data_IF_844444610851
#
_entry.id   IF_844444610851
#
_cell.length_a   1.000
_cell.length_b   1.000
_cell.length_c   1.000
_cell.angle_alpha   90.00
_cell.angle_beta   90.00
_cell.angle_gamma   90.00
#
_symmetry.space_group_name_H-M   'P 1'
#
loop_
_entity.id
_entity.type
_entity.pdbx_description
1 polymer ?
#
# COMPACT_ATOMS: atom_id res chain seq x y z
N UNK A 1 -3.03 -55.79 57.36
CA UNK A 1 -1.83 -54.73 57.41
C UNK A 1 -2.17 -54.46 55.66
N UNK A 2 -3.26 -52.92 55.63
CA UNK A 2 -3.51 -52.52 54.28
C UNK A 2 -1.97 -51.25 53.86
N UNK A 3 -1.70 -51.75 52.80
CA UNK A 3 -0.88 -50.87 51.92
C UNK A 3 -1.34 -50.18 51.19
N UNK A 4 -1.41 -48.69 51.74
CA UNK A 4 -2.02 -47.84 50.66
C UNK A 4 -0.91 -47.64 49.78
N UNK A 5 -1.51 -47.34 48.25
CA UNK A 5 -0.16 -47.28 47.19
C UNK A 5 -1.30 -46.06 46.55
N UNK A 6 -0.56 -44.46 46.78
CA UNK A 6 -1.18 -43.41 46.25
C UNK A 6 -0.91 -43.39 44.78
N UNK A 7 -1.35 -43.83 44.02
CA UNK A 7 -1.06 -43.11 42.76
C UNK A 7 -1.00 -41.68 42.75
N UNK A 8 0.59 -41.19 41.99
CA UNK A 8 0.31 -39.92 41.68
C UNK A 8 0.54 -39.50 40.30
N UNK A 9 -1.16 -39.19 40.07
CA UNK A 9 -1.78 -38.74 38.62
C UNK A 9 -0.75 -36.99 38.19
N UNK A 10 0.05 -37.80 37.65
CA UNK A 10 1.13 -36.41 36.59
C UNK A 10 -0.22 -35.81 35.57
N UNK A 11 -0.67 -34.96 35.89
CA UNK A 11 -1.56 -34.23 34.56
C UNK A 11 -0.35 -33.55 33.68
N UNK A 12 0.14 -34.47 32.95
CA UNK A 12 0.76 -33.81 31.48
C UNK A 12 0.19 -32.93 30.72
N UNK A 13 0.39 -31.44 31.05
CA UNK A 13 -0.71 -30.32 30.13
C UNK A 13 0.49 -30.35 28.92
N UNK A 14 0.04 -31.51 27.79
CA UNK A 14 0.23 -30.76 26.59
C UNK A 14 -0.18 -29.75 26.16
N UNK A 15 0.83 -28.67 26.43
CA UNK A 15 0.83 -26.91 25.51
C UNK A 15 0.50 -27.74 24.11
N UNK A 16 -0.45 -28.11 23.35
CA UNK A 16 -0.90 -28.21 22.13
C UNK A 16 -0.32 -26.61 21.29
N UNK A 17 0.87 -26.21 21.34
CA UNK A 17 1.32 -25.01 20.49
C UNK A 17 0.77 -25.42 18.64
N UNK A 18 0.02 -24.67 18.27
CA UNK A 18 -0.75 -24.93 16.95
C UNK A 18 0.21 -25.42 15.91
N UNK A 19 1.19 -26.65 15.48
CA UNK A 19 1.69 -26.33 14.64
C UNK A 19 1.46 -25.80 13.43
N UNK A 20 0.28 -25.43 12.87
CA UNK A 20 0.25 -24.53 12.00
C UNK A 20 1.00 -22.92 12.23
N UNK A 21 1.68 -22.44 12.85
CA UNK A 21 1.77 -21.26 13.38
C UNK A 21 3.47 -21.49 12.69
N UNK A 22 4.03 -22.62 13.07
CA UNK A 22 5.53 -22.86 13.03
C UNK A 22 5.89 -22.73 11.39
N UNK A 23 5.06 -23.92 10.58
CA UNK A 23 5.24 -23.99 9.91
C UNK A 23 5.33 -22.71 8.62
N UNK A 24 4.17 -22.21 8.49
CA UNK A 24 4.81 -20.53 8.20
C UNK A 24 5.49 -19.51 8.51
N UNK A 25 6.10 -19.36 9.64
CA UNK A 25 7.22 -18.76 10.08
C UNK A 25 8.23 -19.55 9.63
N UNK A 26 8.56 -20.45 9.18
CA UNK A 26 9.88 -21.45 9.05
C UNK A 26 9.74 -21.30 7.13
N UNK A 27 8.49 -21.23 6.83
CA UNK A 27 8.80 -20.79 4.97
C UNK A 27 9.05 -19.18 4.83
N UNK A 28 8.48 -18.67 5.89
CA UNK A 28 9.19 -17.42 5.77
C UNK A 28 9.99 -16.61 5.55
N UNK A 29 10.78 -17.63 6.43
CA UNK A 29 12.24 -17.58 7.20
C UNK A 29 13.33 -17.88 5.97
N UNK A 30 12.60 -19.07 5.59
CA UNK A 30 13.46 -19.74 4.27
C UNK A 30 13.23 -18.78 3.29
N UNK A 31 11.81 -18.30 2.62
CA UNK A 31 12.22 -17.42 1.32
C UNK A 31 12.87 -15.87 1.82
N UNK A 32 12.67 -15.71 2.87
CA UNK A 32 13.50 -14.93 3.14
C UNK A 32 15.02 -14.83 3.01
N UNK A 33 15.77 -16.42 2.95
CA UNK A 33 16.93 -16.67 2.99
C UNK A 33 17.34 -16.64 1.31
N UNK A 34 16.17 -17.60 0.94
CA UNK A 34 16.10 -17.52 -0.93
C UNK A 34 16.62 -16.28 -1.30
N UNK A 35 16.12 -15.34 -1.28
CA UNK A 35 16.18 -14.11 -1.56
C UNK A 35 17.05 -13.33 -1.49
N UNK A 36 17.93 -12.82 -0.43
CA UNK A 36 19.27 -12.51 -0.26
C UNK A 36 20.33 -13.66 -1.19
N UNK A 37 20.09 -14.62 -0.87
CA UNK A 37 21.07 -15.52 -1.71
C UNK A 37 20.69 -15.11 -3.04
N UNK A 38 19.74 -14.96 -3.65
CA UNK A 38 19.90 -14.84 -4.98
C UNK A 38 19.92 -13.07 -5.26
N UNK A 39 20.70 -12.51 -4.73
CA UNK A 39 20.76 -10.79 -4.80
C UNK A 39 22.30 -10.43 -4.29
N UNK A 40 23.13 -11.13 -4.70
CA UNK A 40 24.71 -11.34 -4.09
C UNK A 40 25.05 -9.39 -3.93
N UNK A 41 24.75 -8.91 -4.94
CA UNK A 41 25.01 -7.56 -5.44
C UNK A 41 24.47 -6.56 -4.83
N UNK A 42 23.90 -6.72 -3.70
CA UNK A 42 22.29 -5.47 -2.81
C UNK A 42 23.20 -5.63 -1.41
N UNK A 43 23.11 -4.42 -1.36
CA UNK A 43 24.15 -4.07 0.06
C UNK A 43 23.24 -4.75 1.50
N UNK A 44 23.58 -5.23 2.76
CA UNK A 44 22.77 -4.94 3.57
C UNK A 44 21.84 -4.20 4.08
N UNK A 45 22.15 -2.70 3.91
CA UNK A 45 21.22 -1.77 4.36
C UNK A 45 20.46 -1.38 3.20
N UNK A 46 21.14 -1.59 1.83
CA UNK A 46 19.58 -1.67 0.76
C UNK A 46 18.62 -2.75 1.15
N UNK A 47 18.86 -3.46 1.73
CA UNK A 47 18.43 -4.95 1.97
C UNK A 47 17.36 -5.02 2.89
N UNK A 48 17.92 -4.30 4.18
CA UNK A 48 16.91 -3.75 5.21
C UNK A 48 15.88 -2.82 5.21
N UNK A 49 16.68 -1.77 4.19
CA UNK A 49 15.67 -0.80 3.50
C UNK A 49 13.99 -1.01 2.95
N UNK A 50 14.58 -2.21 1.93
CA UNK A 50 13.42 -2.45 1.22
C UNK A 50 12.44 -3.83 1.24
N UNK A 51 13.30 -4.80 1.97
CA UNK A 51 12.84 -6.03 1.64
C UNK A 51 11.96 -6.74 3.21
N UNK A 52 12.78 -5.99 4.34
CA UNK A 52 12.19 -5.90 5.49
C UNK A 52 10.74 -5.76 5.92
N UNK A 53 9.98 -6.62 5.27
CA UNK A 53 8.40 -6.67 5.66
C UNK A 53 7.91 -5.84 7.16
N UNK A 54 7.30 -4.79 6.78
CA UNK A 54 6.47 -4.26 7.92
C UNK A 54 5.52 -5.31 9.12
N UNK A 55 4.22 -4.96 9.81
CA UNK A 55 3.47 -6.26 10.48
C UNK A 55 2.53 -6.37 8.93
N UNK A 56 2.10 -5.01 8.37
CA UNK A 56 0.93 -5.12 7.57
C UNK A 56 1.28 -5.89 6.43
N UNK A 57 2.63 -5.87 5.83
CA UNK A 57 2.90 -6.69 4.38
C UNK A 57 3.19 -7.75 4.85
N UNK A 58 4.02 -8.22 5.94
CA UNK A 58 3.84 -9.90 6.43
C UNK A 58 2.45 -10.20 7.02
N UNK A 59 1.54 -10.18 7.49
CA UNK A 59 0.32 -10.22 7.35
C UNK A 59 -0.66 -10.50 6.14
N UNK A 60 -0.47 -9.23 5.19
CA UNK A 60 -1.09 -10.02 4.15
C UNK A 60 -0.60 -10.65 3.02
N UNK A 61 1.34 -10.78 3.28
CA UNK A 61 1.95 -11.72 2.24
C UNK A 61 1.14 -13.02 3.32
N UNK A 62 0.64 -13.33 4.56
CA UNK A 62 0.65 -14.94 5.23
C UNK A 62 -0.80 -15.19 4.70
N UNK A 63 -1.72 -14.17 4.49
CA UNK A 63 -3.25 -14.33 4.33
C UNK A 63 -2.93 -13.84 2.71
N UNK A 64 -1.95 -14.15 1.93
CA UNK A 64 -2.66 -13.92 0.14
C UNK A 64 -3.54 -12.99 -0.30
N UNK A 65 -3.37 -11.31 0.84
CA UNK A 65 -4.17 -10.69 0.41
C UNK A 65 -6.06 -10.82 1.27
N UNK A 66 -5.78 -11.92 1.26
CA UNK A 66 -7.25 -12.14 2.53
C UNK A 66 -7.36 -12.45 4.05
N UNK A 67 -7.22 -11.44 4.54
CA UNK A 67 -6.94 -11.59 5.96
C UNK A 67 -7.98 -11.65 6.95
N UNK A 68 -7.83 -12.05 7.58
CA UNK A 68 -9.63 -12.67 8.79
C UNK A 68 -9.56 -11.23 9.14
N UNK A 69 -10.94 -11.17 9.48
CA UNK A 69 -11.92 -10.04 9.85
C UNK A 69 -10.88 -8.92 11.47
N UNK A 70 -10.25 -9.94 11.88
CA UNK A 70 -9.80 -9.42 13.30
C UNK A 70 -8.27 -8.58 12.76
N UNK A 71 -7.80 -9.25 11.72
CA UNK A 71 -6.28 -8.67 11.49
C UNK A 71 -6.42 -7.76 10.52
N UNK A 72 -7.81 -7.73 9.48
CA UNK A 72 -8.27 -6.88 8.33
C UNK A 72 -8.54 -5.22 9.13
N UNK A 73 -9.18 -5.28 10.14
CA UNK A 73 -9.97 -4.61 10.65
C UNK A 73 -9.06 -3.89 11.64
N UNK A 74 -7.38 -4.80 11.96
CA UNK A 74 -6.68 -4.06 12.71
C UNK A 74 -5.41 -3.50 11.65
N UNK A 75 -5.32 -3.81 10.75
CA UNK A 75 -4.47 -3.22 9.32
C UNK A 75 -5.46 -2.07 9.12
N UNK A 76 -6.43 -1.57 8.38
CA UNK A 76 -7.11 -0.92 8.59
C UNK A 76 -6.88 0.41 9.56
N UNK A 77 -7.02 0.22 11.38
CA UNK A 77 -6.95 0.97 12.11
C UNK A 77 -5.44 1.63 11.92
N UNK A 78 -4.97 0.81 11.74
CA UNK A 78 -2.95 1.02 12.10
C UNK A 78 -2.72 2.40 10.81
N UNK A 79 -3.12 1.55 9.28
CA UNK A 79 -3.15 2.47 8.61
C UNK A 79 -3.68 3.77 8.46
N UNK A 80 -4.85 4.07 9.37
CA UNK A 80 -5.24 5.26 9.80
C UNK A 80 -4.57 6.24 10.49
N UNK A 81 -3.52 5.46 11.18
CA UNK A 81 -3.19 6.70 12.19
C UNK A 81 -1.51 7.11 11.98
N UNK A 82 -0.95 5.96 10.95
CA UNK A 82 -0.04 6.86 10.09
C UNK A 82 -0.49 7.92 9.56
N UNK A 83 -1.52 8.44 9.04
CA UNK A 83 -1.65 9.21 7.98
C UNK A 83 -1.26 10.25 8.65
N UNK A 84 0.00 11.30 7.95
CA UNK A 84 -0.21 12.88 8.07
C UNK A 84 -0.72 13.53 6.86
N UNK A 85 -1.03 14.66 7.08
CA UNK A 85 -1.40 15.88 6.63
C UNK A 85 -0.70 16.89 5.71
N UNK A 86 -1.15 17.58 4.43
CA UNK A 86 0.31 18.41 4.02
C UNK A 86 -0.19 19.78 5.57
N UNK A 87 1.13 20.21 5.81
CA UNK A 87 1.63 21.50 6.46
C UNK A 87 0.69 22.45 6.68
N UNK A 88 0.16 22.96 4.94
CA UNK A 88 -0.32 23.87 4.67
C UNK A 88 -2.70 23.70 4.82
N UNK A 89 -2.28 22.41 5.60
CA UNK A 89 -4.14 22.16 5.40
C UNK A 89 -4.67 21.86 3.83
N UNK A 90 -3.82 22.29 3.22
CA UNK A 90 -4.72 22.55 1.50
C UNK A 90 -4.83 20.99 1.10
N UNK A 91 -5.95 20.05 0.88
CA UNK A 91 -5.84 18.90 0.52
C UNK A 91 -6.31 19.06 -0.97
N UNK A 92 -6.79 19.68 -1.90
CA UNK A 92 -6.62 19.79 -3.39
C UNK A 92 -5.96 20.73 -3.20
N UNK A 93 -4.92 20.70 -3.88
CA UNK A 93 -3.54 21.01 -4.00
C UNK A 93 -3.65 21.99 -6.03
N UNK A 94 -2.48 21.68 -6.81
CA UNK A 94 -2.62 21.70 -7.79
C UNK A 94 -2.43 20.89 -8.57
N UNK A 95 -3.74 21.14 -9.59
CA UNK A 95 -4.24 19.35 -10.31
C UNK A 95 -3.16 19.07 -11.48
N UNK A 96 -2.75 20.63 -12.27
CA UNK A 96 -1.51 20.56 -13.15
C UNK A 96 0.13 19.86 -12.84
N UNK A 97 0.45 19.66 -11.61
CA UNK A 97 1.80 19.06 -10.74
C UNK A 97 0.64 17.46 -10.59
N UNK A 98 -0.14 17.39 -10.46
CA UNK A 98 -0.78 15.99 -9.89
C UNK A 98 -0.85 15.26 -11.15
N UNK A 99 -1.27 15.74 -12.61
CA UNK A 99 -1.16 15.45 -14.01
C UNK A 99 0.07 14.89 -13.99
N UNK A 100 1.13 15.54 -13.49
CA UNK A 100 2.54 14.82 -13.92
C UNK A 100 2.67 14.29 -12.96
N UNK A 101 2.76 13.84 -11.20
CA UNK A 101 2.95 13.34 -10.92
C UNK A 101 2.48 11.32 -10.77
N UNK A 102 1.14 11.26 -11.56
CA UNK A 102 0.26 10.59 -11.98
C UNK A 102 0.87 9.68 -13.24
N UNK A 103 1.63 10.68 -13.95
CA UNK A 103 2.46 9.91 -15.33
C UNK A 103 3.61 9.68 -15.18
N UNK A 104 4.48 10.06 -14.05
CA UNK A 104 6.02 9.63 -13.28
C UNK A 104 5.79 7.98 -13.06
N UNK A 105 6.74 7.41 -13.38
CA UNK A 105 6.43 5.87 -13.35
C UNK A 105 8.39 5.76 -12.64
N UNK A 106 8.96 6.43 -12.79
CA UNK A 106 10.01 6.52 -12.21
C UNK A 106 10.70 6.58 -10.77
N UNK A 107 11.61 6.28 -9.75
CA UNK A 107 11.99 7.41 -8.69
C UNK A 107 13.01 6.00 -7.81
N UNK A 108 12.52 5.13 -8.00
CA UNK A 108 13.00 3.69 -7.08
C UNK A 108 13.65 2.33 -7.51
N UNK A 109 13.79 2.48 -8.76
CA UNK A 109 14.58 0.95 -9.59
C UNK A 109 15.55 1.09 -9.46
N UNK A 110 16.29 -0.21 -9.04
CA UNK A 110 17.55 -0.82 -9.29
C UNK A 110 17.60 -1.60 -10.49
N UNK A 111 18.27 -1.18 -11.36
CA UNK A 111 18.42 -1.96 -12.41
C UNK A 111 19.86 -1.65 -13.33
N UNK A 112 20.38 -2.45 -13.64
CA UNK A 112 21.60 -2.78 -14.14
C UNK A 112 21.74 -2.71 -16.00
N UNK A 113 19.61 -2.95 -16.25
CA UNK A 113 19.88 -2.64 -17.65
C UNK A 113 19.07 -1.79 -18.16
N UNK A 114 18.73 -1.10 -17.24
CA UNK A 114 17.87 0.36 -17.12
C UNK A 114 18.08 1.27 -15.97
N UNK A 115 19.28 1.60 -16.21
CA UNK A 115 19.38 2.83 -14.67
C UNK A 115 18.98 3.88 -14.59
N UNK A 116 18.14 4.04 -13.61
CA UNK A 116 17.63 5.57 -13.04
C UNK A 116 18.60 6.90 -12.54
N UNK A 117 18.74 7.76 -13.03
CA UNK A 117 19.50 8.46 -12.58
C UNK A 117 19.44 8.54 -10.89
N UNK A 118 20.33 9.22 -10.43
CA UNK A 118 20.02 9.22 -8.54
C UNK A 118 19.11 10.50 -8.39
N UNK A 119 18.34 10.90 -7.93
CA UNK A 119 17.73 11.31 -7.69
C UNK A 119 16.33 11.30 -8.68
N UNK A 120 16.32 10.44 -9.53
CA UNK A 120 14.98 10.42 -10.59
C UNK A 120 13.82 10.79 -10.09
N UNK A 121 12.24 11.83 -10.40
CA UNK A 121 11.31 12.15 -9.84
C UNK A 121 10.72 10.69 -9.60
N UNK A 122 9.86 10.76 -7.82
CA UNK A 122 8.96 9.73 -8.06
C UNK A 122 7.88 10.40 -8.11
N UNK A 123 7.30 9.24 -9.28
CA UNK A 123 5.58 9.64 -9.42
C UNK A 123 4.99 8.06 -8.74
N UNK A 124 3.62 8.83 -8.64
CA UNK A 124 2.25 7.60 -8.59
C UNK A 124 2.22 6.75 -9.61
N UNK A 125 2.56 6.87 -10.53
CA UNK A 125 2.01 5.73 -11.76
C UNK A 125 1.12 5.00 -12.15
N UNK A 126 0.01 6.55 -11.54
CA UNK A 126 -1.23 5.78 -11.35
C UNK A 126 -2.21 5.29 -12.60
N UNK A 127 -1.42 6.02 -14.30
CA UNK A 127 -2.21 5.07 -15.69
C UNK A 127 -1.85 3.97 -15.60
N UNK A 128 -0.61 2.98 -14.65
CA UNK A 128 -0.42 1.70 -14.57
C UNK A 128 -1.43 0.92 -14.20
N UNK A 129 -2.21 1.15 -13.23
CA UNK A 129 -3.28 1.14 -12.59
C UNK A 129 -4.90 1.45 -13.13
N UNK A 130 -5.02 2.80 -13.63
CA UNK A 130 -5.92 3.33 -13.61
C UNK A 130 -6.18 3.83 -15.03
N UNK A 131 -7.30 4.24 -15.54
CA UNK A 131 -8.07 5.46 -16.56
C UNK A 131 -8.16 6.28 -15.86
N UNK A 132 -7.62 7.65 -16.05
CA UNK A 132 -7.73 8.86 -15.37
C UNK A 132 -8.47 9.74 -16.39
N UNK A 133 -7.66 10.63 -17.12
CA UNK A 133 -8.00 11.70 -18.40
C UNK A 133 -8.57 10.64 -19.52
N UNK A 134 -9.91 11.12 -19.80
CA UNK A 134 -10.10 10.51 -21.16
C UNK A 134 -9.70 10.42 -22.16
N UNK A 135 -8.63 11.52 -22.37
CA UNK A 135 -7.60 11.58 -23.64
C UNK A 135 -6.66 10.60 -23.84
N UNK A 136 -6.19 9.93 -22.53
CA UNK A 136 -5.04 9.72 -22.19
C UNK A 136 -5.19 7.83 -22.82
N UNK A 137 -4.35 7.26 -24.03
CA UNK A 137 -4.40 6.14 -24.11
C UNK A 137 -4.23 5.26 -23.46
N UNK A 138 -2.90 5.25 -23.04
CA UNK A 138 -1.70 4.17 -22.25
C UNK A 138 -2.10 4.30 -20.88
N UNK A 139 -3.40 3.20 -20.04
CA UNK A 139 -4.10 3.01 -19.24
C UNK A 139 -4.01 1.76 -18.79
N UNK A 140 -3.57 1.20 -17.22
CA UNK A 140 -4.28 -0.17 -17.13
C UNK A 140 -5.41 -0.44 -16.07
N UNK A 141 -6.14 -1.64 -15.73
CA UNK A 141 -7.28 -1.74 -15.28
C UNK A 141 -7.30 -2.86 -14.12
N UNK A 142 -5.45 -2.25 -13.51
CA UNK A 142 -5.78 -3.52 -12.34
C UNK A 142 -6.63 -2.68 -10.88
N UNK A 143 -7.01 -1.32 -11.05
CA UNK A 143 -8.03 -0.91 -10.16
C UNK A 143 -8.80 -0.24 -11.21
N UNK A 144 -10.29 0.36 -10.27
CA UNK A 144 -11.25 0.98 -11.40
C UNK A 144 -10.90 2.27 -11.99
N UNK A 145 -11.81 2.39 -13.13
CA UNK A 145 -12.29 3.62 -13.39
C UNK A 145 -11.84 4.41 -12.92
N UNK A 146 -10.92 5.79 -13.33
CA UNK A 146 -11.38 6.92 -12.39
C UNK A 146 -11.60 8.02 -13.28
N UNK A 147 -12.18 8.02 -14.37
CA UNK A 147 -12.57 9.21 -15.33
C UNK A 147 -13.93 9.65 -14.61
N UNK A 148 -14.20 11.12 -14.97
CA UNK A 148 -15.27 12.05 -14.11
C UNK A 148 -14.96 11.82 -12.57
N UNK A 149 -13.54 11.35 -11.95
CA UNK A 149 -14.48 10.94 -10.42
C UNK A 149 -14.35 12.10 -9.84
N UNK A 150 -14.09 13.27 -10.10
CA UNK A 150 -14.88 14.82 -9.38
C UNK A 150 -16.16 15.53 -9.81
N UNK A 151 -16.72 14.66 -10.75
CA UNK A 151 -18.02 14.72 -11.43
C UNK A 151 -18.73 14.32 -10.88
N UNK A 152 -18.34 12.84 -10.95
CA UNK A 152 -19.30 11.88 -10.01
C UNK A 152 -19.45 11.86 -8.25
N UNK A 153 -18.19 12.45 -7.60
CA UNK A 153 -18.20 12.55 -6.21
C UNK A 153 -18.33 13.50 -5.61
N UNK A 154 -18.24 14.72 -6.28
CA UNK A 154 -18.06 16.19 -5.86
C UNK A 154 -17.06 16.81 -5.28
N UNK A 155 -16.50 18.05 -4.81
CA UNK A 155 -15.16 18.32 -4.03
C UNK A 155 -15.53 18.58 -2.72
N UNK A 156 -16.30 18.54 -2.10
CA UNK A 156 -16.44 18.56 -0.81
C UNK A 156 -15.34 17.97 0.30
N UNK A 157 -15.38 18.69 0.95
CA UNK A 157 -13.69 18.86 2.41
C UNK A 157 -13.96 17.11 2.82
N UNK A 158 -15.13 16.31 2.87
CA UNK A 158 -15.39 15.21 2.97
C UNK A 158 -14.73 14.24 2.12
N UNK A 159 -15.00 14.36 0.61
CA UNK A 159 -14.59 13.74 -0.50
C UNK A 159 -12.99 14.04 -0.52
N UNK A 160 -12.51 15.06 -0.59
CA UNK A 160 -11.46 15.55 -0.67
C UNK A 160 -10.07 14.75 0.42
N UNK A 161 -10.76 14.44 1.62
CA UNK A 161 -10.43 13.87 2.99
C UNK A 161 -10.31 12.50 2.56
N UNK A 162 -11.40 11.89 1.97
CA UNK A 162 -11.60 10.45 1.98
C UNK A 162 -10.13 10.08 0.99
N UNK A 163 -10.76 10.98 -0.33
CA UNK A 163 -9.62 10.55 -1.49
C UNK A 163 -7.88 10.39 -0.76
N UNK A 164 -7.60 11.69 0.06
CA UNK A 164 -6.05 11.87 0.37
C UNK A 164 -6.33 10.73 1.30
N UNK A 165 -6.51 10.44 1.91
CA UNK A 165 -6.30 9.01 2.82
C UNK A 165 -6.29 7.47 1.83
N UNK A 166 -6.94 7.32 0.94
CA UNK A 166 -7.12 6.70 0.04
C UNK A 166 -5.86 6.90 -0.75
N UNK A 167 -5.07 8.16 -0.88
CA UNK A 167 -4.08 8.10 -1.89
C UNK A 167 -2.56 7.84 -1.10
N UNK A 168 -2.76 8.39 0.30
CA UNK A 168 -1.45 8.45 1.29
C UNK A 168 -1.33 7.05 1.76
N UNK A 169 -2.29 6.37 2.37
CA UNK A 169 -2.33 4.72 2.13
C UNK A 169 -4.22 4.51 2.40
N UNK A 170 -3.35 3.74 0.86
CA UNK A 170 -4.75 2.87 0.65
C UNK A 170 -5.73 1.79 1.46
N UNK A 171 -4.74 1.35 2.35
CA UNK A 171 -5.05 0.67 3.10
C UNK A 171 -5.96 0.52 4.62
N UNK A 172 -5.86 1.69 4.90
CA UNK A 172 -6.71 2.74 6.25
C UNK A 172 -8.06 2.70 5.38
N UNK A 173 -8.41 2.13 3.96
CA UNK A 173 -10.08 1.71 3.46
C UNK A 173 -9.90 0.59 3.05
N UNK A 174 -9.13 -0.03 2.11
CA UNK A 174 -9.53 -1.36 2.11
C UNK A 174 -8.29 -2.18 2.45
N UNK A 175 -7.96 -3.20 3.34
CA UNK A 175 -7.28 -4.25 3.92
C UNK A 175 -6.58 -4.98 2.65
N UNK A 176 -5.17 -4.47 3.10
CA UNK A 176 -4.57 -5.60 2.03
C UNK A 176 -4.57 -4.90 0.43
N UNK A 177 -5.10 -3.72 0.38
CA UNK A 177 -4.71 -2.92 -1.21
C UNK A 177 -3.62 -3.21 -1.92
N UNK A 178 -3.90 -3.60 -2.93
CA UNK A 178 -2.76 -3.61 -4.17
C UNK A 178 -2.57 -2.60 -4.24
N UNK A 179 -2.88 -1.04 -4.10
CA UNK A 179 -2.83 0.49 -4.51
C UNK A 179 -1.12 0.30 -3.21
N UNK A 180 -0.14 1.02 -3.97
CA UNK A 180 0.78 1.37 -3.07
C UNK A 180 0.19 2.40 -1.78
N UNK A 181 1.10 2.18 -0.66
CA UNK A 181 0.44 3.26 0.43
C UNK A 181 2.17 4.56 0.27
N UNK A 182 1.82 5.30 -0.52
CA UNK A 182 2.25 6.39 -1.09
C UNK A 182 3.04 7.34 -0.02
N UNK A 183 1.98 7.42 0.58
CA UNK A 183 2.49 8.98 1.78
C UNK A 183 3.41 7.82 3.14
N UNK A 184 2.70 6.79 3.41
CA UNK A 184 3.27 6.01 4.49
C UNK A 184 5.05 5.89 4.67
N UNK A 185 4.89 5.42 3.35
CA UNK A 185 6.32 4.30 2.62
C UNK A 185 7.16 6.12 2.33
N UNK A 186 6.75 7.26 2.65
CA UNK A 186 7.37 8.48 2.13
C UNK A 186 7.91 8.40 1.00
N UNK A 187 7.26 8.18 -0.16
CA UNK A 187 7.36 7.69 -1.72
C UNK A 187 6.98 9.49 -1.87
N UNK A 188 5.42 9.87 -1.84
CA UNK A 188 5.09 11.10 -2.00
C UNK A 188 4.58 11.88 -0.71
N UNK A 189 5.46 13.26 -1.54
CA UNK A 189 5.11 13.82 0.07
C UNK A 189 3.61 14.42 0.26
N UNK A 190 3.39 14.35 1.16
CA UNK A 190 1.64 15.26 1.54
C UNK A 190 1.07 16.37 0.31
N UNK A 191 2.05 16.94 0.12
CA UNK A 191 1.73 17.98 -0.59
C UNK A 191 1.61 17.48 -2.04
N UNK A 192 2.79 16.28 -2.40
CA UNK A 192 2.21 15.70 -3.67
C UNK A 192 1.18 15.13 -3.80
N UNK A 193 0.33 14.43 -2.83
CA UNK A 193 -0.65 13.72 -2.66
C UNK A 193 -2.02 14.58 -2.49
N UNK A 194 -1.50 15.69 -1.84
CA UNK A 194 -2.76 17.22 -2.51
C UNK A 194 -3.01 17.09 -3.79
N UNK A 195 -1.62 17.21 -4.47
CA UNK A 195 -1.81 17.60 -5.90
C UNK A 195 -2.13 16.68 -7.15
N UNK A 196 -2.33 15.26 -6.41
CA UNK A 196 -2.55 14.35 -7.30
C UNK A 196 -4.61 14.17 -6.93
N UNK A 197 -4.90 14.85 -5.51
CA UNK A 197 -6.02 14.82 -5.48
C UNK A 197 -6.94 15.93 -6.33
N UNK A 198 -6.12 16.97 -6.14
CA UNK A 198 -6.35 17.76 -6.73
C UNK A 198 -6.73 17.27 -8.62
N UNK A 199 -5.83 16.33 -9.01
CA UNK A 199 -5.93 15.90 -10.65
C UNK A 199 -7.46 15.11 -10.60
N UNK A 200 -7.53 14.16 -9.61
CA UNK A 200 -8.84 13.96 -9.73
C UNK A 200 -10.32 14.87 -9.14
N UNK A 201 -10.11 15.50 -8.69
CA UNK A 201 -11.34 16.28 -8.24
C UNK A 201 -11.68 17.74 -8.80
N UNK A 202 -10.21 18.42 -9.23
CA UNK A 202 -10.71 19.63 -9.71
C UNK A 202 -11.32 20.12 -11.16
N UNK A 203 -12.20 20.84 -11.04
CA UNK A 203 -13.37 20.49 -12.23
C UNK A 203 -12.82 20.89 -13.76
N UNK A 204 -11.45 21.23 -13.93
CA UNK A 204 -10.58 21.95 -15.19
C UNK A 204 -9.54 20.66 -15.30
N UNK A 205 -9.41 19.97 -14.33
CA UNK A 205 -8.51 18.95 -14.79
C UNK A 205 -9.15 18.05 -15.96
N UNK A 206 -8.26 17.24 -16.83
CA UNK A 206 -8.83 16.54 -18.04
C UNK A 206 -9.29 14.87 -17.19
N UNK A 207 -9.10 15.08 -16.24
CA UNK A 207 -9.76 13.75 -15.42
C UNK A 207 -11.22 13.86 -15.45
N UNK A 208 -11.99 14.98 -15.52
CA UNK A 208 -13.38 15.56 -15.53
C UNK A 208 -13.33 16.24 -16.87
N UNK A 209 -13.19 16.26 -17.73
CA UNK A 209 -13.28 16.91 -19.40
C UNK A 209 -14.02 15.72 -20.14
N UNK A 210 -14.94 14.98 -19.09
CA UNK A 210 -15.69 14.21 -20.05
C UNK A 210 -16.89 15.05 -20.75
N UNK A 211 -17.11 15.07 -21.55
CA UNK A 211 -18.62 15.46 -22.51
C UNK A 211 -19.74 14.25 -22.31
N UNK A 212 -20.78 14.72 -22.02
CA UNK A 212 -22.18 14.32 -21.61
C UNK A 212 -22.76 13.29 -22.97
N UNK A 213 -21.79 13.46 -24.00
CA UNK A 213 -22.19 12.56 -25.07
C UNK A 213 -21.44 11.65 -25.59
N UNK A 214 -21.58 10.62 -25.13
CA UNK A 214 -21.47 8.74 -25.60
C UNK A 214 -22.13 7.74 -25.09
#
# INVERSE_FOLDING_TARGET
MALNILRAMGAALFLAVPMFAFGDELAAQQAARILRQSMPGVSAETWNARIKQDATQAACSRHRNQPPEKVAAKIVADAADEIRYPSSGVLIGNWKVGERLAKISTGGQVSKLSPEALGAPRGGNCYACHVLAADEVAAGTLGPNLTGYGKLRGTSPEVAKALYQKIYNAQASVPCSLMPRFGHNGWLTPEQIADIVAYLLDAESPVNQVTSDK
#
